data_IF_584067822837
#
_entry.id   IF_584067822837
#
_cell.length_a   1.000
_cell.length_b   1.000
_cell.length_c   1.000
_cell.angle_alpha   90.00
_cell.angle_beta   90.00
_cell.angle_gamma   90.00
#
_symmetry.space_group_name_H-M   'P 1'
#
loop_
_entity.id
_entity.type
_entity.pdbx_description
1 polymer ?
#
# COMPACT_ATOMS: atom_id res chain seq x y z
N UNK A 1 6.88 -34.94 -8.08
CA UNK A 1 7.51 -34.14 -8.98
C UNK A 1 6.84 -33.06 -8.35
N UNK A 2 7.55 -32.09 -8.20
CA UNK A 2 7.00 -30.82 -8.21
C UNK A 2 7.12 -30.28 -9.46
N UNK A 3 5.72 -29.74 -10.27
CA UNK A 3 5.50 -29.36 -11.43
C UNK A 3 7.03 -28.40 -11.78
N UNK A 4 7.37 -28.33 -13.48
CA UNK A 4 7.95 -27.61 -14.12
C UNK A 4 7.23 -26.60 -14.69
N UNK A 5 6.23 -26.63 -14.60
CA UNK A 5 5.17 -25.46 -15.42
C UNK A 5 5.35 -23.74 -14.46
N UNK A 6 5.27 -22.78 -15.07
CA UNK A 6 5.28 -21.64 -14.72
C UNK A 6 3.55 -21.53 -14.62
N UNK A 7 4.05 -20.91 -12.73
CA UNK A 7 2.81 -20.62 -12.07
C UNK A 7 2.36 -19.14 -11.80
N UNK A 8 1.86 -17.99 -12.19
CA UNK A 8 1.80 -16.68 -11.84
C UNK A 8 1.96 -16.85 -10.13
N UNK A 9 1.19 -17.35 -9.81
CA UNK A 9 0.47 -17.60 -8.31
C UNK A 9 1.26 -18.06 -7.06
N UNK A 10 2.43 -19.30 -7.73
CA UNK A 10 3.16 -19.97 -6.96
C UNK A 10 4.73 -19.80 -6.66
N UNK A 11 4.80 -18.77 -6.10
CA UNK A 11 6.35 -18.87 -6.01
C UNK A 11 7.29 -18.95 -4.80
N UNK A 12 8.56 -19.65 -4.96
CA UNK A 12 9.16 -19.93 -3.60
C UNK A 12 10.18 -18.84 -2.72
N UNK A 13 9.72 -18.58 -1.65
CA UNK A 13 10.60 -17.10 -0.98
C UNK A 13 12.15 -17.56 -0.84
N UNK A 14 12.53 -16.19 -1.60
CA UNK A 14 13.95 -16.03 -1.66
C UNK A 14 14.02 -14.59 -0.54
N UNK A 15 13.34 -14.11 -0.08
CA UNK A 15 13.60 -12.83 0.79
C UNK A 15 12.36 -12.19 1.15
N UNK A 16 12.67 -11.33 2.04
CA UNK A 16 11.56 -10.61 2.74
C UNK A 16 12.27 -9.36 3.46
N UNK A 17 11.59 -8.06 3.57
CA UNK A 17 12.30 -7.11 4.46
C UNK A 17 11.00 -6.40 4.58
N UNK A 18 11.01 -5.64 6.28
CA UNK A 18 10.43 -4.16 6.73
C UNK A 18 11.29 -3.51 6.63
N UNK A 19 11.09 -2.61 6.28
CA UNK A 19 11.74 -1.16 5.71
C UNK A 19 10.80 -0.10 6.45
N UNK A 20 11.01 1.38 6.57
CA UNK A 20 10.33 2.41 7.28
C UNK A 20 10.53 3.55 6.02
N UNK A 21 9.53 4.11 5.67
CA UNK A 21 10.40 5.09 4.73
C UNK A 21 9.78 6.21 6.08
N UNK A 22 10.33 7.77 5.96
CA UNK A 22 9.76 8.51 6.98
C UNK A 22 10.25 9.95 5.90
N UNK A 23 9.16 11.52 6.19
CA UNK A 23 9.38 12.87 6.08
C UNK A 23 8.81 13.23 7.27
N UNK A 24 9.15 14.73 6.46
CA UNK A 24 8.68 15.58 7.50
C UNK A 24 7.19 15.76 7.68
N UNK A 25 6.68 16.54 8.68
CA UNK A 25 4.78 16.58 8.73
C UNK A 25 4.47 17.38 7.99
N UNK A 26 3.47 17.57 7.43
CA UNK A 26 2.74 18.40 6.89
C UNK A 26 1.81 18.74 7.53
N UNK A 27 0.89 19.89 7.56
CA UNK A 27 -0.51 20.82 7.95
C UNK A 27 -1.69 19.77 7.61
N UNK A 28 -1.40 19.12 6.81
CA UNK A 28 -2.27 18.19 6.07
C UNK A 28 -2.63 17.23 6.68
N UNK A 29 -1.12 16.51 7.27
CA UNK A 29 -0.59 15.11 7.90
C UNK A 29 -1.55 15.44 9.95
N UNK A 30 -1.88 16.70 10.11
CA UNK A 30 -1.87 16.86 11.23
C UNK A 30 -3.64 16.86 11.53
N UNK A 31 -3.70 18.01 10.12
CA UNK A 31 -5.55 17.64 10.17
C UNK A 31 -6.34 16.32 9.67
N UNK A 32 -5.35 15.73 8.84
CA UNK A 32 -6.21 13.66 8.93
C UNK A 32 -6.02 13.61 10.16
N UNK A 33 -5.07 13.77 10.77
CA UNK A 33 -5.29 12.91 12.49
C UNK A 33 -5.94 13.95 13.08
N UNK A 34 -6.54 14.69 13.35
CA UNK A 34 -7.51 15.57 14.01
C UNK A 34 -8.74 14.92 13.53
N UNK A 35 -9.25 14.71 11.82
CA UNK A 35 -10.17 13.92 11.39
C UNK A 35 -10.38 12.68 11.91
N UNK A 36 -9.21 11.62 12.01
CA UNK A 36 -9.17 10.45 13.01
C UNK A 36 -9.88 10.86 14.10
N UNK A 37 -9.01 11.47 14.53
CA UNK A 37 -9.42 11.63 16.34
C UNK A 37 -11.18 11.80 16.72
N UNK A 38 -11.66 12.84 15.69
CA UNK A 38 -13.04 13.73 15.37
C UNK A 38 -14.16 12.07 14.79
N UNK A 39 -13.71 11.78 14.07
CA UNK A 39 -14.48 10.10 13.63
C UNK A 39 -14.29 8.93 14.49
N UNK A 40 -13.38 9.02 15.70
CA UNK A 40 -13.47 8.02 16.80
C UNK A 40 -13.66 8.50 18.06
N UNK A 41 -13.98 9.73 18.15
CA UNK A 41 -14.91 10.55 19.36
C UNK A 41 -16.49 9.96 19.57
N UNK A 42 -16.91 9.34 20.78
CA UNK A 42 -18.40 9.21 21.07
C UNK A 42 -19.24 10.15 20.75
N UNK A 43 -18.88 11.47 20.84
CA UNK A 43 -19.57 12.48 20.29
C UNK A 43 -19.34 13.15 18.76
N UNK A 44 -18.95 11.70 17.71
CA UNK A 44 -19.31 12.51 16.37
C UNK A 44 -20.24 12.68 16.00
N UNK A 45 -20.33 13.71 15.08
CA UNK A 45 -21.51 13.72 14.23
C UNK A 45 -21.36 14.33 13.15
N UNK A 46 -21.65 13.33 12.23
CA UNK A 46 -21.70 13.79 10.94
C UNK A 46 -22.20 15.35 10.14
N UNK A 47 -21.25 15.46 9.81
CA UNK A 47 -21.64 16.73 8.80
C UNK A 47 -22.83 17.33 8.25
N UNK A 48 -23.53 18.31 8.30
CA UNK A 48 -24.73 18.52 7.68
C UNK A 48 -24.62 19.68 6.56
N UNK A 49 -25.13 20.00 5.61
CA UNK A 49 -24.88 21.08 4.55
C UNK A 49 -26.44 21.17 4.69
N UNK A 50 -27.24 20.58 4.48
CA UNK A 50 -28.59 20.81 4.50
C UNK A 50 -28.95 22.42 5.02
N UNK A 51 -29.65 22.88 4.17
CA UNK A 51 -30.49 24.52 4.55
C UNK A 51 -29.22 25.64 4.07
N UNK A 52 -28.05 25.31 3.90
CA UNK A 52 -26.90 26.25 3.40
C UNK A 52 -27.24 26.59 1.92
N UNK A 53 -27.01 28.06 1.78
CA UNK A 53 -27.25 28.64 0.16
C UNK A 53 -26.07 27.99 -0.19
N UNK A 54 -25.85 28.22 -1.96
CA UNK A 54 -24.63 28.19 -3.07
C UNK A 54 -23.49 28.59 -2.19
N UNK A 55 -23.63 30.48 -1.86
CA UNK A 55 -22.51 30.78 -1.34
C UNK A 55 -21.35 30.71 -0.32
N UNK A 56 -22.42 29.60 0.71
CA UNK A 56 -22.32 29.17 2.09
C UNK A 56 -21.61 27.96 1.88
N UNK A 57 -21.82 27.41 1.15
CA UNK A 57 -21.27 25.69 0.29
C UNK A 57 -20.08 25.84 -0.03
N UNK A 58 -19.70 27.01 -1.07
CA UNK A 58 -18.51 27.83 -1.76
C UNK A 58 -17.53 27.69 -0.82
N UNK A 59 -18.08 29.00 0.19
CA UNK A 59 -16.84 29.15 1.21
C UNK A 59 -16.48 27.96 2.34
N UNK A 60 -17.32 27.40 2.84
CA UNK A 60 -16.92 26.17 3.43
C UNK A 60 -16.27 25.07 3.01
N UNK A 61 -16.51 24.92 1.60
CA UNK A 61 -15.70 23.83 0.82
C UNK A 61 -13.84 24.62 0.99
N UNK A 62 -14.26 25.97 0.81
CA UNK A 62 -12.59 26.61 0.47
C UNK A 62 -12.11 26.46 1.64
N UNK A 63 -12.55 27.02 2.88
CA UNK A 63 -11.98 26.96 4.54
C UNK A 63 -12.02 25.41 5.16
N UNK A 64 -12.84 24.26 4.71
CA UNK A 64 -12.34 22.72 5.13
C UNK A 64 -11.48 21.92 4.38
N UNK A 65 -11.75 20.81 5.02
CA UNK A 65 -10.95 19.42 4.62
C UNK A 65 -11.97 18.43 5.05
N UNK A 66 -12.05 17.61 3.80
CA UNK A 66 -13.46 16.48 4.09
C UNK A 66 -12.64 15.30 4.19
N UNK A 67 -12.81 14.69 4.52
CA UNK A 67 -11.92 12.74 4.97
C UNK A 67 -13.08 12.62 5.29
N UNK A 68 -13.07 10.79 4.63
CA UNK A 68 -13.57 9.60 4.95
C UNK A 68 -13.06 8.47 5.94
N UNK A 69 -13.05 8.62 7.46
CA UNK A 69 -12.68 7.95 8.22
C UNK A 69 -13.72 6.73 8.32
N UNK A 70 -13.51 5.47 7.76
CA UNK A 70 -13.97 4.05 8.19
C UNK A 70 -15.28 4.10 7.58
N UNK A 71 -15.63 5.04 6.49
CA UNK A 71 -17.50 5.17 6.52
C UNK A 71 -17.92 7.14 6.96
N UNK A 72 -16.94 7.41 8.12
CA UNK A 72 -17.26 8.29 8.78
C UNK A 72 -16.90 9.61 7.86
N UNK A 73 -17.43 10.44 7.35
CA UNK A 73 -17.42 11.89 6.93
C UNK A 73 -16.87 12.74 8.11
N UNK A 74 -15.86 13.55 8.67
CA UNK A 74 -15.46 13.98 9.08
C UNK A 74 -14.54 15.56 8.20
N UNK A 75 -15.22 16.42 8.93
CA UNK A 75 -14.68 17.66 8.22
C UNK A 75 -14.16 18.40 9.28
N UNK A 76 -12.66 18.80 8.99
CA UNK A 76 -11.95 19.59 9.22
C UNK A 76 -11.46 20.97 8.83
N UNK A 77 -11.38 21.90 9.64
CA UNK A 77 -10.67 23.63 8.91
C UNK A 77 -9.47 23.27 8.96
N UNK A 78 -9.47 23.98 7.50
CA UNK A 78 -7.68 23.96 7.19
C UNK A 78 -7.11 24.79 7.65
N UNK A 79 -6.02 24.11 8.63
CA UNK A 79 -4.92 24.96 9.72
C UNK A 79 -3.61 24.95 8.82
N UNK A 80 -3.33 26.60 8.66
CA UNK A 80 -1.94 26.34 8.60
C UNK A 80 -1.08 26.20 10.12
N UNK A 81 -0.17 24.98 10.38
CA UNK A 81 0.62 24.91 11.26
C UNK A 81 1.53 25.84 11.04
N UNK A 82 2.30 26.20 11.98
CA UNK A 82 3.89 27.11 12.01
C UNK A 82 4.73 26.02 12.00
N UNK A 83 6.23 26.14 11.37
CA UNK A 83 7.44 25.31 11.10
C UNK A 83 7.29 24.51 12.74
N UNK A 84 7.65 25.50 13.63
CA UNK A 84 7.95 25.02 15.17
C UNK A 84 6.34 23.85 15.71
N UNK A 85 5.49 23.94 15.17
CA UNK A 85 5.01 22.87 15.57
C UNK A 85 5.29 21.65 14.46
N UNK A 86 4.97 21.88 13.42
CA UNK A 86 5.50 20.72 12.65
C UNK A 86 6.66 19.82 12.97
N UNK A 87 7.56 20.85 13.28
CA UNK A 87 8.84 20.68 13.28
C UNK A 87 9.16 19.52 14.77
N UNK A 88 8.13 18.96 15.71
CA UNK A 88 7.93 18.32 16.59
C UNK A 88 6.80 17.06 16.38
N UNK A 89 6.70 16.53 14.66
CA UNK A 89 6.43 15.85 14.47
C UNK A 89 6.63 15.01 13.08
N UNK A 90 6.92 13.90 12.51
CA UNK A 90 7.32 13.33 11.37
C UNK A 90 6.35 12.18 11.35
N UNK A 91 6.15 11.98 10.18
CA UNK A 91 4.80 10.26 9.51
C UNK A 91 6.15 9.51 9.14
N UNK A 92 6.00 8.50 9.31
CA UNK A 92 6.50 6.97 8.89
C UNK A 92 5.53 5.96 8.44
N UNK A 93 5.40 5.53 7.43
CA UNK A 93 4.79 4.42 7.00
C UNK A 93 6.38 3.35 6.88
N UNK A 94 5.62 1.82 7.47
CA UNK A 94 5.74 0.36 7.19
C UNK A 94 6.01 0.13 5.11
N UNK A 95 6.82 -0.20 4.78
CA UNK A 95 7.08 -0.83 3.41
C UNK A 95 7.71 -2.31 3.98
N UNK A 96 6.92 -3.09 3.15
CA UNK A 96 6.98 -4.91 3.06
C UNK A 96 7.50 -4.89 1.95
N UNK A 97 8.89 -5.72 1.71
CA UNK A 97 8.82 -6.14 0.30
C UNK A 97 9.33 -7.51 0.78
N UNK A 98 8.45 -8.36 -0.93
CA UNK A 98 8.65 -9.81 -0.71
C UNK A 98 9.22 -10.44 -2.17
N UNK A 99 10.21 -11.38 -2.20
CA UNK A 99 10.41 -11.90 -3.36
C UNK A 99 10.70 -13.35 -3.18
N UNK A 100 10.91 -13.58 -4.91
CA UNK A 100 10.37 -15.20 -4.89
C UNK A 100 10.96 -15.14 -6.09
N UNK A 101 11.36 -16.34 -6.63
CA UNK A 101 12.10 -17.10 -7.29
C UNK A 101 11.19 -18.06 -8.14
N UNK A 102 10.88 -19.04 -9.52
CA UNK A 102 10.61 -19.64 -9.78
C UNK A 102 11.44 -20.65 -10.95
N UNK A 103 11.77 -21.80 -10.88
CA UNK A 103 12.36 -22.25 -12.17
C UNK A 103 11.37 -22.94 -12.87
N UNK A 104 11.81 -23.05 -14.45
CA UNK A 104 10.58 -23.42 -15.06
C UNK A 104 10.93 -23.85 -16.20
N UNK A 105 9.99 -24.81 -17.08
CA UNK A 105 10.75 -25.39 -18.56
C UNK A 105 10.10 -23.90 -19.02
N UNK A 106 11.11 -23.69 -20.24
CA UNK A 106 11.14 -22.13 -20.48
C UNK A 106 9.39 -22.38 -21.47
N UNK A 107 9.28 -23.32 -22.11
CA UNK A 107 7.82 -23.75 -23.29
C UNK A 107 6.89 -23.34 -22.49
N UNK A 108 7.06 -23.27 -21.19
CA UNK A 108 5.79 -23.02 -20.25
C UNK A 108 5.46 -21.54 -20.28
N UNK A 109 6.68 -20.70 -20.07
CA UNK A 109 6.37 -19.10 -20.16
C UNK A 109 5.29 -18.25 -20.87
N UNK A 110 4.10 -18.76 -21.48
CA UNK A 110 2.60 -18.15 -22.16
C UNK A 110 2.81 -16.62 -22.28
N UNK A 111 2.95 -16.06 -23.24
CA UNK A 111 2.58 -14.38 -23.18
C UNK A 111 1.40 -13.83 -22.28
N UNK A 112 0.38 -14.85 -22.83
CA UNK A 112 -0.57 -14.45 -21.67
C UNK A 112 -1.06 -14.39 -20.48
N UNK A 113 0.39 -15.50 -19.42
CA UNK A 113 0.71 -15.65 -18.21
C UNK A 113 1.53 -14.69 -18.10
N UNK A 114 2.12 -14.00 -18.82
CA UNK A 114 2.97 -12.35 -18.09
C UNK A 114 2.38 -10.96 -18.54
N UNK A 115 1.13 -11.46 -18.77
CA UNK A 115 0.02 -10.31 -19.00
C UNK A 115 -0.63 -9.17 -17.52
N UNK A 116 -0.72 -10.55 -16.91
CA UNK A 116 -1.10 -10.01 -15.29
C UNK A 116 0.35 -8.87 -14.44
N UNK A 117 1.48 -9.30 -15.10
CA UNK A 117 2.91 -8.66 -14.32
C UNK A 117 3.28 -7.48 -15.48
N UNK A 118 2.39 -7.28 -16.72
CA UNK A 118 2.33 -6.19 -17.15
C UNK A 118 1.41 -5.03 -16.67
N UNK A 119 0.25 -5.13 -16.13
CA UNK A 119 -0.37 -4.41 -15.64
C UNK A 119 0.00 -3.84 -14.56
N UNK A 120 -0.42 -2.53 -14.35
CA UNK A 120 -0.07 -1.55 -13.19
C UNK A 120 -1.45 -2.10 -12.43
N UNK A 121 -1.00 -1.93 -10.69
CA UNK A 121 -1.61 -2.29 -9.79
C UNK A 121 -1.62 -3.04 -8.91
N UNK A 122 -2.18 -2.94 -7.50
CA UNK A 122 -2.38 -3.49 -6.51
C UNK A 122 -2.75 -4.91 -6.91
N UNK A 123 -2.21 -6.08 -6.42
CA UNK A 123 -2.22 -7.44 -6.54
C UNK A 123 -2.35 -8.20 -5.31
N UNK A 124 -2.95 -9.13 -4.44
CA UNK A 124 -2.49 -10.06 -3.72
C UNK A 124 -1.72 -11.21 -4.10
N UNK A 125 -0.41 -11.17 -3.67
CA UNK A 125 0.52 -12.42 -4.16
C UNK A 125 -0.47 -13.48 -3.62
N UNK A 126 -0.62 -14.53 -4.24
CA UNK A 126 -1.27 -15.47 -3.89
C UNK A 126 -0.99 -16.93 -3.36
N UNK A 127 0.75 -17.05 -3.20
CA UNK A 127 1.27 -18.06 -2.51
C UNK A 127 2.75 -17.83 -2.66
N UNK A 128 3.30 -17.22 -1.59
CA UNK A 128 4.85 -17.34 -1.35
C UNK A 128 5.10 -18.11 -0.60
N UNK A 129 5.43 -19.32 -1.55
CA UNK A 129 5.83 -21.03 -0.26
C UNK A 129 7.50 -20.36 0.32
N UNK A 130 7.38 -21.04 1.54
CA UNK A 130 8.73 -21.43 2.19
C UNK A 130 9.63 -22.61 1.46
N UNK A 131 10.98 -21.89 1.31
CA UNK A 131 11.87 -23.35 1.14
C UNK A 131 11.25 -24.58 1.41
N UNK A 132 11.26 -24.97 2.95
CA UNK A 132 11.37 -25.93 3.60
C UNK A 132 9.86 -26.05 4.26
N UNK A 133 9.38 -25.04 4.35
CA UNK A 133 8.09 -25.05 5.08
C UNK A 133 6.57 -25.45 4.40
N UNK A 134 5.51 -25.15 5.63
CA UNK A 134 4.03 -25.83 5.16
C UNK A 134 3.44 -24.15 5.43
N UNK A 135 2.89 -22.93 3.95
CA UNK A 135 2.57 -22.38 4.79
C UNK A 135 2.95 -20.76 4.02
N UNK A 136 2.84 -19.74 4.15
CA UNK A 136 3.56 -18.06 3.70
C UNK A 136 3.35 -17.24 5.22
N UNK A 137 4.27 -16.93 5.19
CA UNK A 137 4.58 -15.87 5.88
C UNK A 137 4.64 -14.28 5.73
N UNK A 138 4.12 -13.95 4.77
CA UNK A 138 3.39 -12.55 4.25
C UNK A 138 2.30 -12.02 4.64
N UNK A 139 3.17 -10.32 4.85
CA UNK A 139 1.90 -10.02 5.80
C UNK A 139 0.75 -9.97 4.47
N UNK A 140 -0.62 -10.13 5.23
CA UNK A 140 -1.82 -9.72 4.48
C UNK A 140 -1.94 -8.91 4.01
N UNK A 141 -2.46 -8.03 2.55
CA UNK A 141 -2.67 -6.63 1.98
C UNK A 141 -2.40 -6.92 0.59
N UNK A 142 -2.57 -5.55 0.20
CA UNK A 142 -2.23 -5.29 -1.17
C UNK A 142 -0.78 -4.79 -1.79
N UNK A 143 -0.07 -5.75 -2.30
CA UNK A 143 1.27 -5.73 -2.86
C UNK A 143 1.25 -5.45 -4.46
N UNK A 144 1.96 -3.91 -4.48
CA UNK A 144 2.43 -3.66 -6.12
C UNK A 144 4.14 -4.56 -6.80
N UNK A 145 3.53 -4.81 -7.92
CA UNK A 145 4.56 -5.67 -8.42
C UNK A 145 5.56 -4.38 -8.58
N UNK A 146 7.10 -4.86 -7.61
CA UNK A 146 8.28 -3.66 -8.54
C UNK A 146 9.28 -4.54 -9.47
N UNK A 147 9.52 -5.40 -9.45
CA UNK A 147 9.97 -6.19 -10.50
C UNK A 147 9.32 -8.03 -10.97
N UNK A 148 9.79 -8.05 -12.12
CA UNK A 148 9.46 -8.82 -12.57
C UNK A 148 10.76 -9.30 -13.53
N UNK A 149 11.45 -10.59 -13.76
CA UNK A 149 12.81 -10.71 -14.05
C UNK A 149 12.55 -12.15 -14.54
N UNK A 150 13.18 -12.66 -15.93
CA UNK A 150 13.20 -13.82 -16.54
C UNK A 150 14.54 -14.01 -16.61
N UNK A 151 15.19 -14.72 -16.69
CA UNK A 151 16.67 -15.02 -17.24
C UNK A 151 16.69 -16.61 -17.75
N UNK A 152 17.18 -16.77 -19.27
CA UNK A 152 16.88 -18.33 -19.77
C UNK A 152 18.40 -18.79 -19.75
N UNK A 153 18.49 -20.05 -19.54
CA UNK A 153 19.24 -20.74 -18.88
C UNK A 153 20.10 -21.84 -19.80
N UNK A 154 19.43 -21.76 -21.13
CA UNK A 154 19.70 -22.39 -22.40
C UNK A 154 19.92 -23.80 -22.11
N UNK A 155 19.28 -24.01 -21.12
CA UNK A 155 19.28 -25.66 -20.94
C UNK A 155 17.86 -26.22 -20.94
N UNK A 156 16.97 -25.52 -21.74
CA UNK A 156 15.11 -25.59 -21.61
C UNK A 156 14.62 -25.63 -20.60
N UNK A 157 15.51 -24.37 -19.14
CA UNK A 157 14.63 -23.85 -18.23
C UNK A 157 14.88 -22.49 -18.05
N UNK A 158 13.82 -21.44 -17.60
CA UNK A 158 14.26 -20.06 -17.35
C UNK A 158 13.83 -19.94 -16.04
N UNK A 159 14.83 -19.09 -15.28
CA UNK A 159 14.56 -18.93 -13.47
C UNK A 159 14.00 -17.36 -13.71
N UNK A 160 12.43 -17.51 -13.18
CA UNK A 160 12.03 -15.96 -13.14
C UNK A 160 11.88 -15.46 -11.87
N UNK A 161 12.13 -14.29 -11.24
CA UNK A 161 12.26 -13.65 -9.94
C UNK A 161 10.87 -12.65 -9.97
N UNK A 162 10.45 -12.49 -8.87
CA UNK A 162 9.45 -11.37 -8.81
C UNK A 162 10.06 -10.55 -7.00
N UNK A 163 9.82 -9.59 -7.60
CA UNK A 163 9.70 -8.44 -6.25
C UNK A 163 8.40 -7.82 -6.00
N UNK A 164 7.98 -8.01 -4.84
CA UNK A 164 6.89 -7.02 -4.45
C UNK A 164 6.69 -6.26 -3.37
N UNK A 165 6.09 -5.23 -2.95
CA UNK A 165 6.13 -4.02 -2.34
C UNK A 165 4.85 -3.62 -1.69
N UNK A 166 4.24 -3.83 -0.44
CA UNK A 166 2.93 -3.45 0.25
C UNK A 166 3.65 -2.27 0.88
N UNK A 167 2.92 -0.65 0.75
CA UNK A 167 3.14 0.28 1.43
C UNK A 167 1.94 0.47 2.35
N UNK A 168 1.94 0.29 3.88
CA UNK A 168 1.31 0.37 4.71
C UNK A 168 1.08 2.08 4.19
N UNK A 169 0.23 2.58 5.39
CA UNK A 169 -0.52 3.99 5.68
C UNK A 169 0.39 4.44 6.48
N UNK A 170 0.53 5.85 5.86
CA UNK A 170 1.48 7.33 6.74
C UNK A 170 0.96 7.22 8.08
N UNK A 171 1.47 6.93 9.07
CA UNK A 171 1.14 7.42 10.68
C UNK A 171 2.26 8.75 11.03
N UNK A 172 1.80 9.26 11.79
CA UNK A 172 2.03 10.55 12.72
C UNK A 172 2.50 10.02 13.71
N UNK A 173 4.19 10.87 14.22
CA UNK A 173 4.36 10.59 14.75
C UNK A 173 5.02 11.64 15.41
N UNK A 174 4.74 11.74 17.00
CA UNK A 174 5.37 12.98 17.65
C UNK A 174 6.72 12.65 18.71
N UNK A 175 7.88 13.56 18.08
CA UNK A 175 9.20 13.47 18.20
C UNK A 175 9.35 14.01 19.95
#
# INVERSE_FOLDING_TARGET
MASTEFSAAVFIRTGGSVSFEERPATSSDLDLQQAINAANSPDYVPPDDAGLSPRELILRAKSTRLYNIDGKLVRIPKTIYSDTTLDGYVVRRAVVTVSGSQRVETTTLQAGQLAGFLTPGAVTPVSFKMPDGAGSAIPEGSYMLQEFSFRDQQNGYTDVEVTYRMYQKWELIKL
#
